data_IF_313742582912
#
_entry.id   IF_313742582912
#
_cell.length_a   1.000
_cell.length_b   1.000
_cell.length_c   1.000
_cell.angle_alpha   90.00
_cell.angle_beta   90.00
_cell.angle_gamma   90.00
#
_symmetry.space_group_name_H-M   'P 1'
#
loop_
_entity.id
_entity.type
_entity.pdbx_description
1 polymer ?
#
# COMPACT_ATOMS: atom_id res chain seq x y z
N UNK A 1 3.12 4.27 21.77
CA UNK A 1 2.76 4.23 20.32
C UNK A 1 2.20 5.70 20.10
N UNK A 2 2.10 6.91 20.74
CA UNK A 2 2.30 8.11 20.14
C UNK A 2 3.60 8.43 19.74
N UNK A 3 4.98 8.13 20.08
CA UNK A 3 6.08 8.33 19.79
C UNK A 3 6.59 7.75 18.29
N UNK A 4 5.83 6.87 17.92
CA UNK A 4 6.38 6.12 16.62
C UNK A 4 5.68 6.82 15.65
N UNK A 5 4.04 7.29 15.79
CA UNK A 5 3.26 8.03 14.65
C UNK A 5 3.37 9.22 14.82
N UNK A 6 2.92 9.89 13.50
CA UNK A 6 3.22 11.49 13.26
C UNK A 6 1.74 11.59 12.46
N UNK A 7 1.32 12.17 13.15
CA UNK A 7 -0.50 12.78 13.02
C UNK A 7 -0.59 13.10 11.79
N UNK A 8 0.93 14.02 11.71
CA UNK A 8 0.05 15.53 10.87
C UNK A 8 0.75 14.30 8.89
N UNK A 9 1.30 13.10 8.90
CA UNK A 9 1.04 12.62 8.09
C UNK A 9 0.25 12.21 7.77
N UNK A 10 -1.54 12.13 8.67
CA UNK A 10 -2.23 11.31 8.13
C UNK A 10 -3.33 12.15 7.31
N UNK A 11 -3.77 11.72 5.87
CA UNK A 11 -4.47 11.96 5.26
C UNK A 11 -5.91 11.00 5.08
N UNK A 12 -6.92 12.18 5.09
CA UNK A 12 -8.51 11.43 4.41
C UNK A 12 -9.10 11.76 3.31
N UNK A 13 -9.58 10.93 2.52
CA UNK A 13 -10.75 11.47 1.68
C UNK A 13 -12.09 11.05 2.02
N UNK A 14 -12.74 11.55 1.35
CA UNK A 14 -14.42 11.06 1.78
C UNK A 14 -14.97 9.74 0.57
N UNK A 15 -15.99 9.03 0.40
CA UNK A 15 -16.34 8.10 -0.46
C UNK A 15 -17.09 9.03 -1.57
N UNK A 16 -17.20 10.26 -1.56
CA UNK A 16 -17.36 11.18 -2.93
C UNK A 16 -16.30 11.49 -3.35
N UNK A 17 -15.09 11.80 -3.13
CA UNK A 17 -13.57 11.77 -3.74
C UNK A 17 -13.36 11.16 -4.88
N UNK A 18 -13.15 11.47 -5.95
CA UNK A 18 -12.95 10.71 -7.44
C UNK A 18 -11.79 10.15 -6.80
N UNK A 19 -11.14 9.08 -7.61
CA UNK A 19 -10.47 8.20 -7.87
C UNK A 19 -8.91 8.86 -8.55
N UNK A 20 -9.11 9.81 -9.42
CA UNK A 20 -8.00 10.91 -9.27
C UNK A 20 -7.67 11.36 -8.48
N UNK A 21 -8.32 12.31 -7.64
CA UNK A 21 -7.76 13.32 -6.95
C UNK A 21 -7.48 12.16 -5.54
N UNK A 22 -8.02 11.31 -4.84
CA UNK A 22 -7.52 10.58 -4.34
C UNK A 22 -6.12 9.96 -4.92
N UNK A 23 -5.88 9.65 -5.81
CA UNK A 23 -4.26 9.41 -6.25
C UNK A 23 -3.58 10.51 -6.64
N UNK A 24 -3.65 11.97 -6.66
CA UNK A 24 -3.17 12.86 -6.29
C UNK A 24 -2.59 13.17 -5.05
N UNK A 25 -3.43 12.85 -3.92
CA UNK A 25 -3.69 12.99 -2.94
C UNK A 25 -2.43 11.70 -2.52
N UNK A 26 -2.76 10.74 -2.23
CA UNK A 26 -1.64 9.48 -2.51
C UNK A 26 -0.44 9.78 -2.86
N UNK A 27 -0.19 10.44 -4.20
CA UNK A 27 1.24 10.56 -4.40
C UNK A 27 1.70 11.74 -3.61
N UNK A 28 1.04 12.74 -3.51
CA UNK A 28 1.52 13.59 -2.53
C UNK A 28 1.90 13.36 -1.52
N UNK A 29 1.63 12.73 -0.44
CA UNK A 29 1.38 12.11 0.97
C UNK A 29 2.93 11.57 1.11
N UNK A 30 3.36 11.38 0.29
CA UNK A 30 4.71 10.15 0.59
C UNK A 30 4.51 9.07 1.52
N UNK A 31 5.49 8.95 2.48
CA UNK A 31 5.63 8.02 3.54
C UNK A 31 3.77 8.16 4.18
N UNK A 32 2.92 7.37 4.77
CA UNK A 32 2.77 6.03 4.63
C UNK A 32 2.48 5.47 3.27
N UNK A 33 2.47 6.43 2.45
CA UNK A 33 2.01 5.58 0.91
C UNK A 33 0.48 5.03 1.07
N UNK A 34 -0.53 5.94 1.68
CA UNK A 34 -1.73 5.20 1.95
C UNK A 34 -2.51 6.56 2.19
N UNK A 35 -3.85 6.55 2.35
CA UNK A 35 -5.07 7.62 2.88
C UNK A 35 -6.07 7.14 3.07
N UNK A 36 -6.25 7.66 4.52
CA UNK A 36 -7.57 7.43 5.21
C UNK A 36 -9.30 7.59 4.39
N UNK A 37 -9.95 6.60 4.01
CA UNK A 37 -11.40 6.95 3.94
C UNK A 37 -11.94 7.10 4.92
N UNK A 38 -12.99 8.10 5.01
CA UNK A 38 -13.60 8.80 6.40
C UNK A 38 -15.18 9.03 5.27
N UNK A 39 -16.34 8.40 6.14
CA UNK A 39 -17.77 8.76 5.26
C UNK A 39 -17.88 10.32 5.08
N UNK A 40 -17.31 11.53 6.04
CA UNK A 40 -17.96 12.81 6.63
C UNK A 40 -16.84 13.70 6.17
N UNK A 41 -16.42 14.92 6.10
CA UNK A 41 -14.84 15.37 6.96
C UNK A 41 -15.03 16.13 8.46
N UNK A 42 -16.65 15.99 8.58
CA UNK A 42 -17.37 16.10 10.20
C UNK A 42 -15.82 15.01 11.20
N UNK A 43 -15.96 13.72 10.38
CA UNK A 43 -15.11 12.69 11.35
C UNK A 43 -13.93 12.06 11.32
N UNK A 44 -12.76 11.88 12.01
CA UNK A 44 -12.09 11.25 12.00
C UNK A 44 -12.27 10.15 11.97
N UNK A 45 -13.15 9.20 11.73
CA UNK A 45 -13.68 7.77 11.72
C UNK A 45 -12.58 7.27 10.65
N UNK A 46 -11.99 6.82 10.36
CA UNK A 46 -11.67 5.92 9.14
C UNK A 46 -12.70 5.08 8.99
N UNK A 47 -13.11 4.51 7.90
CA UNK A 47 -13.99 3.06 7.36
C UNK A 47 -13.29 2.52 6.60
N UNK A 48 -12.28 2.97 5.88
CA UNK A 48 -10.92 2.06 5.23
C UNK A 48 -9.79 2.84 4.69
N UNK A 49 -9.32 2.78 3.73
CA UNK A 49 -7.78 3.26 3.16
C UNK A 49 -7.47 2.64 1.99
N UNK A 50 -6.85 3.91 0.89
CA UNK A 50 -6.53 3.40 -0.05
C UNK A 50 -5.04 4.02 -0.11
N UNK A 51 -4.08 2.22 -1.20
CA UNK A 51 -3.56 2.83 -1.52
C UNK A 51 -3.06 2.11 -2.54
N UNK A 52 -1.51 2.41 -3.32
CA UNK A 52 -1.12 1.51 -4.60
C UNK A 52 -1.49 0.29 -5.15
N UNK A 53 -2.30 -0.61 -4.53
CA UNK A 53 -2.69 -2.13 -4.39
C UNK A 53 -4.14 -1.88 -5.20
N UNK A 54 -4.48 -0.72 -4.38
CA UNK A 54 -6.03 -0.32 -4.62
C UNK A 54 -6.18 0.34 -6.14
N UNK A 55 -4.72 1.24 -6.27
CA UNK A 55 -4.70 2.10 -7.30
C UNK A 55 -4.54 0.99 -8.54
N UNK A 56 -3.33 -0.11 -8.56
CA UNK A 56 -3.40 -1.25 -9.20
C UNK A 56 -4.47 -1.83 -9.44
N UNK A 57 -5.31 -2.24 -8.68
CA UNK A 57 -6.56 -3.13 -8.54
C UNK A 57 -7.27 -1.96 -9.64
N UNK A 58 -8.35 -0.82 -9.43
CA UNK A 58 -8.56 0.30 -10.28
C UNK A 58 -8.00 -0.10 -11.86
N UNK A 59 -6.81 0.16 -12.11
CA UNK A 59 -6.21 0.07 -13.17
C UNK A 59 -6.23 -1.18 -13.98
N UNK A 60 -6.19 -2.00 -13.52
CA UNK A 60 -6.48 -3.02 -13.75
C UNK A 60 -7.90 -3.57 -14.86
N UNK A 61 -8.73 -3.21 -13.93
CA UNK A 61 -10.18 -2.86 -13.81
C UNK A 61 -10.50 -2.02 -15.12
N UNK A 62 -9.68 -0.68 -14.89
CA UNK A 62 -10.15 -0.02 -16.31
C UNK A 62 -9.47 -0.76 -17.88
N UNK A 63 -8.04 -1.37 -17.54
CA UNK A 63 -7.75 -1.45 -18.39
C UNK A 63 -8.51 -3.65 -18.85
N UNK A 64 -9.39 -3.70 -18.65
CA UNK A 64 -9.92 -4.70 -18.89
C UNK A 64 -9.27 -6.23 -18.80
N UNK A 65 -7.97 -5.77 -17.87
CA UNK A 65 -7.81 -7.31 -17.45
C UNK A 65 -7.97 -8.17 -15.72
N UNK A 66 -9.03 -7.33 -15.18
CA UNK A 66 -9.45 -8.13 -14.11
C UNK A 66 -10.66 -8.89 -14.78
N UNK A 67 -10.69 -10.25 -14.00
CA UNK A 67 -12.45 -10.70 -14.14
C UNK A 67 -12.99 -9.80 -12.91
N UNK A 68 -14.56 -9.14 -13.35
CA UNK A 68 -14.85 -8.02 -12.76
C UNK A 68 -16.60 -8.56 -13.01
N UNK A 69 -17.46 -8.27 -11.66
CA UNK A 69 -18.97 -8.16 -12.03
C UNK A 69 -19.41 -7.08 -12.73
N UNK A 70 -20.97 -7.02 -13.28
CA UNK A 70 -21.60 -6.69 -14.36
C UNK A 70 -21.02 -4.82 -13.53
N UNK A 71 -21.41 -4.59 -12.51
CA UNK A 71 -21.59 -3.32 -12.09
C UNK A 71 -19.64 -2.86 -12.44
N UNK A 72 -18.93 -3.76 -12.02
CA UNK A 72 -17.48 -3.13 -11.76
C UNK A 72 -17.37 -3.30 -13.75
N UNK A 73 -17.75 -3.61 -14.03
CA UNK A 73 -17.57 -3.73 -15.80
C UNK A 73 -18.32 -2.27 -16.28
N UNK A 74 -19.60 -1.70 -15.98
CA UNK A 74 -20.40 -0.61 -15.98
C UNK A 74 -19.22 0.52 -15.32
N UNK A 75 -18.35 0.44 -14.39
CA UNK A 75 -17.83 1.51 -14.00
C UNK A 75 -16.70 1.63 -14.88
N UNK A 76 -15.72 0.37 -15.39
CA UNK A 76 -14.60 0.62 -15.89
C UNK A 76 -15.06 1.07 -17.35
N UNK A 77 -15.78 1.62 -17.46
CA UNK A 77 -16.55 1.68 -19.33
C UNK A 77 -16.78 3.51 -18.73
N UNK A 78 -17.50 4.05 -17.84
CA UNK A 78 -17.45 5.25 -17.64
C UNK A 78 -16.05 6.41 -17.29
N UNK A 79 -15.36 5.13 -16.66
CA UNK A 79 -13.49 5.55 -16.60
C UNK A 79 -12.68 5.48 -17.63
N UNK A 80 -13.16 4.59 -18.54
CA UNK A 80 -12.80 4.56 -20.21
C UNK A 80 -13.44 5.75 -20.95
N UNK A 81 -14.54 6.37 -20.89
CA UNK A 81 -15.05 7.44 -21.28
C UNK A 81 -14.65 8.83 -20.51
N UNK A 82 -13.87 8.49 -19.61
CA UNK A 82 -13.48 10.05 -18.76
C UNK A 82 -14.02 10.24 -18.15
N UNK A 83 -15.21 9.79 -17.14
CA UNK A 83 -15.68 10.02 -16.53
C UNK A 83 -15.36 10.01 -15.21
N UNK A 84 -15.26 11.32 -14.01
CA UNK A 84 -14.75 10.90 -12.74
C UNK A 84 -15.96 10.14 -11.90
N UNK A 85 -14.93 8.70 -11.90
CA UNK A 85 -15.24 7.42 -10.53
C UNK A 85 -15.10 7.71 -9.27
N UNK A 86 -16.23 7.89 -8.44
CA UNK A 86 -15.82 7.95 -7.03
C UNK A 86 -15.43 6.85 -6.20
N UNK A 87 -14.73 7.16 -5.46
CA UNK A 87 -14.24 6.23 -4.21
C UNK A 87 -15.20 4.77 -3.94
N UNK A 88 -16.16 5.80 -3.52
CA UNK A 88 -17.44 4.84 -2.71
C UNK A 88 -18.10 3.41 -4.13
N UNK A 89 -17.99 4.13 -5.28
CA UNK A 89 -18.63 3.16 -6.17
C UNK A 89 -17.55 2.14 -6.43
N UNK A 90 -16.57 1.99 -5.81
CA UNK A 90 -15.60 0.92 -6.64
C UNK A 90 -14.69 0.03 -5.20
N UNK A 91 -14.80 0.64 -3.85
CA UNK A 91 -14.47 0.76 -3.13
C UNK A 91 -15.06 -1.05 -2.49
N UNK A 92 -16.25 -1.85 -3.03
CA UNK A 92 -16.91 -2.95 -2.95
C UNK A 92 -15.99 -4.02 -4.02
N UNK A 93 -15.30 -3.48 -5.37
CA UNK A 93 -14.78 -4.18 -6.21
C UNK A 93 -13.18 -4.62 -5.89
N UNK A 94 -12.55 -3.69 -4.94
CA UNK A 94 -11.19 -3.86 -4.80
C UNK A 94 -10.84 -4.59 -3.72
N UNK A 95 -11.74 -5.42 -3.50
CA UNK A 95 -11.82 -6.28 -2.15
C UNK A 95 -10.87 -7.29 -1.70
N UNK A 96 -10.01 -7.42 -2.64
CA UNK A 96 -8.23 -8.41 -2.46
C UNK A 96 -7.73 -7.50 -1.05
N UNK A 97 -8.29 -6.30 -0.03
CA UNK A 97 -7.43 -6.05 0.65
C UNK A 97 -7.56 -6.36 2.14
N UNK A 98 -6.79 -6.78 2.60
CA UNK A 98 -6.98 -6.97 4.08
C UNK A 98 -7.67 -6.54 5.26
N UNK A 99 -8.56 -6.44 6.16
CA UNK A 99 -9.70 -5.97 7.29
C UNK A 99 -8.32 -4.73 7.61
N UNK A 100 -9.08 -3.63 8.21
CA UNK A 100 -7.62 -2.66 8.81
C UNK A 100 -8.07 -2.69 10.05
N UNK A 101 -6.57 -3.13 10.57
CA UNK A 101 -6.43 -3.16 12.04
C UNK A 101 -6.35 -2.32 12.83
N UNK A 102 -6.71 -2.25 13.99
CA UNK A 102 -7.19 -0.75 14.80
C UNK A 102 -6.44 -1.11 16.08
N UNK A 103 -5.51 -0.21 16.74
CA UNK A 103 -5.24 -0.44 17.71
C UNK A 103 -5.19 0.59 18.06
N UNK A 104 -5.58 1.08 19.82
CA UNK A 104 -5.72 2.43 20.45
C UNK A 104 -4.14 3.03 20.51
N UNK A 105 -3.82 4.26 20.50
CA UNK A 105 -2.58 4.87 20.56
C UNK A 105 -2.27 4.28 22.25
N UNK A 106 -2.39 4.00 23.38
CA UNK A 106 -2.61 3.28 24.55
C UNK A 106 -1.67 1.67 23.96
N UNK A 107 -2.03 1.07 22.74
CA UNK A 107 -1.85 -0.14 22.81
C UNK A 107 0.04 -0.26 22.99
N UNK A 108 0.38 -1.62 23.46
CA UNK A 108 1.77 -1.70 23.54
C UNK A 108 2.47 -2.27 22.21
N UNK A 109 3.78 -2.45 22.29
CA UNK A 109 4.88 -2.29 21.01
C UNK A 109 4.10 -3.99 20.94
N UNK A 110 4.20 -4.79 21.97
CA UNK A 110 3.97 -6.38 21.50
C UNK A 110 3.00 -6.15 20.55
N UNK A 111 1.89 -6.01 21.31
CA UNK A 111 0.32 -6.05 20.06
C UNK A 111 0.49 -5.89 19.00
N UNK A 112 1.61 -4.40 18.66
CA UNK A 112 1.66 -3.48 17.43
C UNK A 112 2.61 -4.70 16.48
N UNK A 113 3.17 -5.22 16.90
CA UNK A 113 4.53 -6.58 16.43
C UNK A 113 3.46 -7.46 15.98
N UNK A 114 2.95 -8.12 16.62
CA UNK A 114 1.54 -9.40 16.26
C UNK A 114 0.79 -9.54 15.63
N UNK A 115 0.45 -7.67 15.21
CA UNK A 115 -0.42 -7.66 14.34
C UNK A 115 0.49 -7.70 13.33
N UNK A 116 1.26 -6.47 13.19
CA UNK A 116 2.18 -6.69 12.09
C UNK A 116 2.96 -8.08 11.13
N UNK A 117 3.52 -8.64 12.51
CA UNK A 117 3.67 -10.25 12.27
C UNK A 117 3.04 -10.77 11.42
N UNK A 118 1.30 -10.53 11.90
CA UNK A 118 0.65 -11.99 11.31
C UNK A 118 0.28 -11.83 9.84
N UNK A 119 0.83 -10.40 8.94
CA UNK A 119 0.67 -10.12 7.37
C UNK A 119 0.76 -9.10 7.30
N UNK A 120 -0.28 -8.23 8.45
CA UNK A 120 -0.97 -6.73 8.44
C UNK A 120 0.44 -6.05 7.86
N UNK A 121 0.35 -4.86 6.81
CA UNK A 121 1.49 -4.17 6.51
C UNK A 121 1.65 -2.75 7.26
N UNK A 122 -0.29 -2.39 7.96
CA UNK A 122 -0.36 -1.06 8.56
C UNK A 122 -1.43 -1.26 9.38
N UNK A 123 -1.29 -0.55 10.52
CA UNK A 123 -2.46 -0.52 11.71
C UNK A 123 -2.87 0.66 11.65
N UNK A 124 -4.15 0.77 11.96
CA UNK A 124 -4.12 2.38 11.80
C UNK A 124 -4.70 2.62 13.65
N UNK A 125 -4.02 3.63 14.06
CA UNK A 125 -4.14 3.95 15.27
C UNK A 125 -4.97 5.17 15.61
N UNK A 126 -5.81 4.86 16.78
CA UNK A 126 -7.26 5.23 17.14
C UNK A 126 -6.66 5.92 18.81
N UNK A 127 -7.38 7.26 18.79
CA UNK A 127 -7.98 7.79 20.02
C UNK A 127 -8.86 6.57 21.26
N UNK A 128 -7.84 6.64 22.04
CA UNK A 128 -8.64 5.43 22.86
C UNK A 128 -9.98 5.78 23.16
N UNK A 129 -10.95 4.76 23.45
CA UNK A 129 -11.90 4.49 23.70
C UNK A 129 -12.84 5.01 22.39
N UNK A 130 -12.38 5.48 21.45
CA UNK A 130 -12.83 6.27 19.86
C UNK A 130 -12.43 5.46 18.80
N UNK A 131 -13.35 5.74 17.63
CA UNK A 131 -12.67 5.18 16.01
C UNK A 131 -12.08 6.10 15.51
N UNK A 132 -11.77 7.68 16.18
CA UNK A 132 -11.20 8.45 15.75
C UNK A 132 -9.62 8.15 15.72
N UNK A 133 -9.26 8.36 13.83
CA UNK A 133 -7.59 7.64 13.65
C UNK A 133 -6.92 8.76 13.84
N UNK A 134 -6.26 8.52 14.49
CA UNK A 134 -4.76 9.32 14.59
C UNK A 134 -3.44 9.31 14.13
N UNK A 135 -3.13 8.49 13.58
CA UNK A 135 -2.09 8.21 12.90
C UNK A 135 -2.31 6.67 12.04
N UNK A 136 -1.07 6.53 11.05
CA UNK A 136 -0.61 4.68 10.81
C UNK A 136 0.49 4.26 11.32
N UNK A 137 0.84 3.24 11.93
CA UNK A 137 2.10 2.66 12.07
C UNK A 137 2.15 1.95 10.96
N UNK A 138 3.31 1.31 10.06
CA UNK A 138 3.78 0.71 8.76
C UNK A 138 4.68 0.36 9.53
N UNK A 139 5.03 -1.17 8.60
CA UNK A 139 6.26 -1.90 9.12
C UNK A 139 7.53 -1.33 9.12
N UNK A 140 7.63 -0.77 7.86
CA UNK A 140 8.79 0.52 8.29
C UNK A 140 9.31 1.10 9.05
N UNK A 141 8.26 1.96 9.35
CA UNK A 141 8.19 2.96 10.77
C UNK A 141 8.26 1.93 12.35
N UNK A 142 8.00 0.63 11.99
CA UNK A 142 8.13 -0.50 13.36
C UNK A 142 9.75 -0.29 13.43
N UNK A 143 9.73 -1.08 11.94
CA UNK A 143 11.47 -1.96 11.93
C UNK A 143 12.55 -0.42 12.30
N UNK A 144 12.06 0.94 11.66
CA UNK A 144 12.75 2.25 12.08
C UNK A 144 12.91 2.43 13.50
N UNK A 145 11.92 2.30 14.09
CA UNK A 145 11.86 2.76 15.65
C UNK A 145 12.77 1.99 16.48
N UNK A 146 12.64 0.19 15.97
CA UNK A 146 13.92 -0.47 16.91
C UNK A 146 15.17 -0.40 16.23
N UNK A 147 15.38 0.20 15.11
CA UNK A 147 16.57 0.44 14.52
C UNK A 147 17.35 1.48 15.34
N UNK A 148 16.57 2.57 15.48
CA UNK A 148 17.32 3.79 15.69
C UNK A 148 17.66 3.60 17.76
N UNK A 149 16.33 2.55 17.97
CA UNK A 149 16.91 2.42 20.01
C UNK A 149 17.12 1.27 20.19
N UNK A 150 17.89 0.89 18.95
CA UNK A 150 18.19 -0.98 19.51
C UNK A 150 19.23 -1.03 20.84
N UNK A 151 19.53 -0.28 21.24
CA UNK A 151 20.10 -0.17 22.36
C UNK A 151 18.80 -0.81 23.94
N UNK A 152 17.84 -0.17 23.58
CA UNK A 152 16.59 -0.27 24.65
C UNK A 152 16.15 -2.27 24.03
N UNK A 153 16.72 -2.50 23.03
CA UNK A 153 15.97 -4.07 22.36
C UNK A 153 16.93 -5.17 22.43
N UNK A 154 18.07 -5.35 23.43
CA UNK A 154 19.18 -6.71 24.10
C UNK A 154 18.67 -7.96 23.00
N UNK A 155 17.85 -8.37 23.14
CA UNK A 155 17.32 -9.53 21.96
C UNK A 155 17.48 -8.79 20.23
N UNK A 156 17.01 -7.75 20.14
CA UNK A 156 16.94 -8.07 18.79
C UNK A 156 18.55 -7.21 18.14
N UNK A 157 19.11 -6.72 19.20
CA UNK A 157 20.70 -6.59 18.81
C UNK A 157 21.35 -7.88 18.41
N UNK A 158 21.27 -9.05 19.26
CA UNK A 158 21.80 -9.76 19.06
C UNK A 158 21.74 -10.25 17.42
N UNK A 159 20.28 -10.03 16.33
CA UNK A 159 19.97 -10.32 15.68
C UNK A 159 21.05 -9.61 14.15
N UNK A 160 21.27 -8.21 14.76
CA UNK A 160 21.98 -8.13 13.50
C UNK A 160 23.19 -8.29 13.20
N UNK A 161 24.13 -9.07 14.21
CA UNK A 161 25.37 -10.17 14.06
C UNK A 161 25.19 -10.99 13.52
N UNK A 162 24.37 -11.09 12.60
CA UNK A 162 23.71 -12.37 12.07
C UNK A 162 23.26 -12.32 10.70
N UNK A 163 24.17 -12.44 9.53
CA UNK A 163 23.74 -12.78 8.38
C UNK A 163 22.47 -12.78 7.77
N UNK A 164 22.07 -12.88 6.66
CA UNK A 164 20.49 -13.25 5.81
C UNK A 164 20.64 -14.81 6.00
N UNK A 165 21.51 -15.01 5.72
CA UNK A 165 21.56 -16.51 5.31
C UNK A 165 21.53 -17.47 6.70
N UNK A 166 22.00 -16.79 7.69
CA UNK A 166 22.17 -17.29 9.00
C UNK A 166 20.37 -17.23 9.85
N UNK A 167 20.26 -16.48 9.62
CA UNK A 167 18.17 -15.81 9.72
C UNK A 167 18.11 -16.58 8.68
N UNK A 168 18.06 -17.62 7.90
CA UNK A 168 17.00 -17.76 6.78
C UNK A 168 15.85 -17.03 6.36
N UNK A 169 16.49 -15.93 6.15
CA UNK A 169 15.39 -14.98 5.46
C UNK A 169 15.88 -14.88 4.07
N UNK A 170 14.77 -14.78 3.00
CA UNK A 170 14.76 -14.97 1.70
C UNK A 170 13.74 -16.35 1.50
N UNK A 171 13.44 -16.40 0.28
CA UNK A 171 12.29 -17.69 -0.32
C UNK A 171 13.62 -18.05 -1.40
N UNK A 172 13.57 -19.84 -1.22
CA UNK A 172 13.50 -20.11 -2.13
C UNK A 172 13.27 -19.85 -3.73
N UNK A 173 11.61 -19.59 -3.70
CA UNK A 173 10.87 -19.57 -4.77
C UNK A 173 10.86 -17.85 -4.58
N UNK A 174 10.75 -17.38 -5.97
CA UNK A 174 10.64 -15.92 -6.08
C UNK A 174 9.67 -15.75 -7.26
N UNK A 175 8.60 -14.95 -7.40
CA UNK A 175 7.84 -14.38 -7.98
C UNK A 175 8.68 -13.49 -8.50
N UNK A 176 8.61 -13.37 -10.68
CA UNK A 176 9.43 -12.00 -10.78
C UNK A 176 9.25 -12.37 -12.26
N UNK A 177 9.13 -11.43 -13.09
CA UNK A 177 8.80 -10.95 -14.59
C UNK A 177 10.10 -10.60 -15.61
N UNK A 178 9.71 -10.99 -16.34
CA UNK A 178 10.88 -10.96 -17.26
C UNK A 178 10.60 -9.55 -17.86
N UNK A 179 11.53 -8.56 -18.22
CA UNK A 179 12.08 -7.52 -18.62
C UNK A 179 11.15 -7.28 -20.14
N UNK A 180 11.07 -8.28 -20.60
CA UNK A 180 10.56 -8.16 -22.07
C UNK A 180 8.56 -8.37 -21.68
N UNK A 181 8.24 -8.65 -21.12
CA UNK A 181 7.20 -8.32 -20.49
C UNK A 181 6.28 -6.86 -20.72
N UNK A 182 5.12 -6.47 -20.98
CA UNK A 182 4.57 -5.12 -20.93
C UNK A 182 4.23 -4.92 -19.13
N UNK A 183 4.16 -4.05 -18.90
CA UNK A 183 4.09 -3.53 -17.74
C UNK A 183 2.61 -4.10 -17.02
N UNK A 184 1.83 -4.21 -17.90
CA UNK A 184 0.44 -4.69 -17.37
C UNK A 184 0.96 -6.18 -17.01
N UNK A 185 1.23 -6.85 -17.41
CA UNK A 185 1.49 -8.08 -17.14
C UNK A 185 1.84 -8.00 -15.92
N UNK A 186 3.43 -7.52 -15.03
CA UNK A 186 3.59 -7.13 -13.94
C UNK A 186 2.72 -6.24 -12.52
N UNK A 187 1.92 -5.85 -13.47
CA UNK A 187 1.01 -5.14 -12.23
C UNK A 187 -0.17 -6.21 -12.25
N UNK A 188 -0.80 -6.84 -13.33
CA UNK A 188 -1.56 -8.49 -13.11
C UNK A 188 -0.94 -9.38 -12.50
N UNK A 189 -0.01 -9.45 -12.42
CA UNK A 189 1.06 -10.83 -11.44
C UNK A 189 1.16 -10.37 -10.12
N UNK A 190 1.11 -9.04 -9.84
CA UNK A 190 1.08 -8.36 -8.22
C UNK A 190 0.10 -8.76 -7.84
N UNK A 191 -1.30 -8.24 -8.44
CA UNK A 191 -2.50 -8.33 -7.90
C UNK A 191 -2.58 -9.34 -7.81
N UNK A 192 -2.66 -10.58 -8.53
CA UNK A 192 -2.74 -12.27 -8.69
C UNK A 192 -2.51 -12.53 -7.84
N UNK A 193 -1.39 -12.72 -7.40
CA UNK A 193 -0.61 -12.96 -6.28
C UNK A 193 -0.57 -12.50 -4.59
N UNK A 194 -0.77 -11.49 -4.63
CA UNK A 194 -1.12 -10.38 -3.72
C UNK A 194 0.55 -9.89 -3.30
N UNK A 195 1.56 -9.54 -4.07
CA UNK A 195 2.88 -9.35 -3.69
C UNK A 195 2.74 -8.12 -4.23
N UNK A 196 3.63 -6.95 -3.74
CA UNK A 196 3.59 -5.24 -4.08
C UNK A 196 4.72 -5.00 -5.22
N UNK A 197 5.50 -6.11 -5.30
CA UNK A 197 6.52 -5.86 -5.98
C UNK A 197 7.29 -7.26 -6.87
N UNK A 198 8.30 -6.89 -7.55
CA UNK A 198 8.45 -8.22 -8.71
C UNK A 198 10.08 -7.64 -8.90
N UNK A 199 11.05 -8.87 -9.04
CA UNK A 199 12.42 -8.50 -9.01
C UNK A 199 12.02 -9.22 -11.04
N UNK A 200 12.69 -8.16 -11.63
CA UNK A 200 12.46 -7.83 -13.24
C UNK A 200 13.89 -9.09 -13.67
N UNK A 201 13.87 -9.97 -14.54
CA UNK A 201 14.99 -11.00 -15.17
C UNK A 201 14.85 -10.59 -16.04
N UNK A 202 16.73 -10.62 -16.73
CA UNK A 202 16.73 -10.80 -18.15
C UNK A 202 17.15 -12.58 -18.59
N UNK A 203 17.01 -12.65 -20.02
CA UNK A 203 16.43 -13.82 -20.95
C UNK A 203 17.35 -15.23 -19.91
N UNK A 204 18.40 -14.44 -19.44
CA UNK A 204 19.20 -15.43 -18.74
C UNK A 204 18.97 -15.87 -17.13
N UNK A 205 18.05 -14.78 -16.84
CA UNK A 205 17.29 -15.26 -15.04
C UNK A 205 18.46 -14.67 -14.52
N UNK A 206 19.06 -13.56 -14.99
CA UNK A 206 19.88 -12.40 -14.10
C UNK A 206 18.97 -11.42 -13.64
N UNK A 207 18.91 -10.94 -12.30
CA UNK A 207 18.09 -9.17 -11.74
C UNK A 207 18.81 -8.45 -12.44
N UNK A 208 17.85 -7.61 -13.46
CA UNK A 208 18.09 -6.98 -14.26
C UNK A 208 17.11 -5.50 -13.27
N UNK A 209 16.49 -5.42 -12.43
CA UNK A 209 15.76 -4.13 -12.16
C UNK A 209 14.53 -5.21 -11.25
N UNK A 210 14.01 -3.85 -10.79
CA UNK A 210 12.54 -4.43 -10.01
C UNK A 210 11.33 -3.37 -10.27
N UNK A 211 10.55 -4.16 -10.20
CA UNK A 211 9.05 -3.18 -10.30
C UNK A 211 8.42 -3.25 -8.94
N UNK A 212 7.41 -2.00 -8.69
CA UNK A 212 6.83 -2.31 -8.02
C UNK A 212 5.62 -1.73 -7.90
N UNK A 213 4.30 -1.86 -7.41
CA UNK A 213 2.91 -1.07 -7.34
C UNK A 213 3.06 0.34 -7.24
N UNK A 214 3.87 0.78 -6.51
CA UNK A 214 4.18 2.35 -6.28
C UNK A 214 4.81 3.27 -7.67
N UNK A 215 5.37 2.52 -8.64
CA UNK A 215 6.11 3.18 -10.06
C UNK A 215 4.95 3.29 -10.70
N UNK A 216 4.03 2.90 -10.62
CA UNK A 216 2.75 3.34 -11.26
C UNK A 216 2.30 5.21 -10.82
N UNK A 217 2.93 5.78 -10.07
CA UNK A 217 2.84 7.26 -9.50
C UNK A 217 3.17 7.83 -10.98
N UNK A 218 4.75 7.37 -11.55
CA UNK A 218 4.97 8.57 -12.85
C UNK A 218 4.72 8.34 -13.70
N UNK A 219 2.96 7.65 -13.95
CA UNK A 219 2.25 7.97 -15.30
C UNK A 219 1.50 9.11 -15.02
N UNK A 220 1.17 9.58 -13.70
CA UNK A 220 0.08 11.04 -13.54
C UNK A 220 1.36 11.74 -13.56
N UNK A 221 2.57 12.22 -13.87
CA UNK A 221 3.65 13.46 -13.44
C UNK A 221 3.39 14.17 -15.35
N UNK A 222 2.75 15.16 -15.09
CA UNK A 222 2.86 15.87 -16.34
C UNK A 222 4.05 16.51 -16.75
N UNK A 223 5.15 16.06 -15.85
CA UNK A 223 6.42 16.58 -15.77
C UNK A 223 7.52 15.54 -16.84
N UNK A 224 6.81 14.56 -17.70
CA UNK A 224 7.76 13.84 -18.91
C UNK A 224 7.70 14.27 -19.97
N UNK A 225 8.34 16.07 -19.78
CA UNK A 225 8.98 16.99 -20.53
C UNK A 225 10.00 16.69 -20.65
N UNK A 226 10.59 15.73 -21.84
CA UNK A 226 12.34 16.05 -22.40
C UNK A 226 12.74 14.82 -21.91
N UNK A 227 12.83 13.66 -21.26
CA UNK A 227 13.52 12.44 -21.14
C UNK A 227 12.80 11.53 -21.79
N UNK A 228 13.77 10.29 -22.68
CA UNK A 228 13.35 9.36 -23.72
C UNK A 228 13.40 8.29 -22.45
N UNK A 229 12.21 7.75 -22.70
CA UNK A 229 11.76 6.31 -21.56
C UNK A 229 12.70 5.56 -22.34
#
# INVERSE_FOLDING_TARGET
MQEIIDPSETRFVELETSIEDTTKLLVRSGAPNVVLVRESRKTKTAIGTFDYSDLNAYLLLVLGLSVVDEEAAKVAERARAGEAIALGEIQHHLRLKEEPVFLPHTATLTQAVEALGSGHHRILITKEGTSEAVGVLSQLRLVRFFWENHQNFAATEKLYQLTLKELEIGAKEVLAINGDKPVSDALNLMHTEGVTSLPVLDQNRNVVGNISHVDVKVWNNDECGERPC
#
